data_IF_028048032012
#
_entry.id   IF_028048032012
#
_cell.length_a   1.000
_cell.length_b   1.000
_cell.length_c   1.000
_cell.angle_alpha   90.00
_cell.angle_beta   90.00
_cell.angle_gamma   90.00
#
_symmetry.space_group_name_H-M   'P 1'
#
loop_
_entity.id
_entity.type
_entity.pdbx_description
1 polymer ?
#
# COMPACT_ATOMS: atom_id res chain seq x y z
N UNK A 1 11.06 27.94 -21.35
CA UNK A 1 11.02 27.06 -20.23
C UNK A 1 9.99 26.73 -20.11
N UNK A 2 9.72 25.73 -19.99
CA UNK A 2 8.57 24.53 -19.60
C UNK A 2 8.63 24.02 -18.21
N UNK A 3 7.39 23.70 -17.37
CA UNK A 3 6.64 23.36 -16.26
C UNK A 3 8.35 22.16 -16.11
N UNK A 4 8.77 22.11 -15.30
CA UNK A 4 9.41 21.33 -14.76
C UNK A 4 10.95 21.12 -15.24
N UNK A 5 11.37 22.14 -16.18
CA UNK A 5 12.57 22.32 -16.75
C UNK A 5 13.54 22.91 -15.65
N UNK A 6 14.91 21.99 -15.28
CA UNK A 6 15.89 22.48 -14.54
C UNK A 6 16.68 23.47 -15.29
N UNK A 7 16.22 24.33 -14.21
CA UNK A 7 17.27 25.80 -14.47
C UNK A 7 18.53 25.71 -13.69
N UNK A 8 19.58 24.81 -13.15
CA UNK A 8 20.34 24.89 -12.40
C UNK A 8 20.98 22.99 -12.03
N UNK A 9 21.91 22.71 -12.31
CA UNK A 9 22.37 21.35 -12.88
C UNK A 9 22.49 21.16 -11.09
N UNK A 10 22.24 19.79 -10.82
CA UNK A 10 21.81 19.46 -9.71
C UNK A 10 21.28 18.42 -8.83
N UNK A 11 20.86 17.71 -8.24
CA UNK A 11 19.81 16.25 -7.96
C UNK A 11 18.73 16.94 -7.34
N UNK A 12 17.38 17.07 -8.08
CA UNK A 12 16.27 17.61 -7.87
C UNK A 12 15.58 16.66 -6.46
N UNK A 13 14.79 17.11 -5.79
CA UNK A 13 14.12 16.41 -4.74
C UNK A 13 13.03 15.48 -5.23
N UNK A 14 13.38 14.57 -4.86
CA UNK A 14 12.46 13.17 -4.94
C UNK A 14 10.98 13.99 -4.86
N UNK A 15 10.44 14.43 -3.49
CA UNK A 15 9.17 15.01 -3.45
C UNK A 15 8.74 16.28 -4.40
N UNK A 16 9.55 17.18 -4.76
CA UNK A 16 9.08 17.72 -5.91
C UNK A 16 9.22 17.66 -7.44
N UNK A 17 9.79 16.57 -7.57
CA UNK A 17 9.33 15.45 -8.66
C UNK A 17 8.25 15.14 -8.92
N UNK A 18 7.68 14.36 -7.78
CA UNK A 18 6.53 14.25 -7.75
C UNK A 18 4.83 15.32 -7.81
N UNK A 19 5.35 16.21 -6.87
CA UNK A 19 4.75 17.50 -7.46
C UNK A 19 4.62 18.26 -8.37
N UNK A 20 5.49 18.37 -8.95
CA UNK A 20 5.81 19.07 -10.36
C UNK A 20 5.42 18.22 -11.89
N UNK A 21 5.99 17.20 -11.62
CA UNK A 21 6.30 16.30 -13.08
C UNK A 21 5.50 14.89 -12.50
N UNK A 22 4.72 14.80 -11.65
CA UNK A 22 4.07 13.64 -11.66
C UNK A 22 4.69 12.51 -11.38
N UNK A 23 3.79 10.73 -10.91
CA UNK A 23 3.99 9.95 -10.29
C UNK A 23 4.99 9.33 -11.19
N UNK A 24 4.69 8.87 -12.54
CA UNK A 24 5.52 8.34 -13.93
C UNK A 24 7.13 8.81 -14.08
N UNK A 25 7.54 10.53 -13.75
CA UNK A 25 8.11 11.03 -13.97
C UNK A 25 9.18 10.90 -12.56
N UNK A 26 8.66 10.82 -11.34
CA UNK A 26 9.30 10.51 -10.33
C UNK A 26 9.80 8.62 -10.48
N UNK A 27 9.09 7.97 -10.93
CA UNK A 27 9.19 6.41 -10.57
C UNK A 27 10.83 6.21 -11.80
N UNK A 28 10.07 7.04 -13.00
CA UNK A 28 11.64 6.96 -14.07
C UNK A 28 13.01 7.67 -13.59
N UNK A 29 12.63 8.83 -12.68
CA UNK A 29 13.98 8.84 -11.89
C UNK A 29 14.88 8.43 -10.89
N UNK A 30 13.79 7.84 -9.76
CA UNK A 30 14.54 6.70 -8.86
C UNK A 30 15.17 5.35 -9.68
N UNK A 31 14.18 4.94 -10.18
CA UNK A 31 15.20 3.71 -11.37
C UNK A 31 16.40 3.98 -11.75
N UNK A 32 16.44 5.20 -12.83
CA UNK A 32 17.45 5.66 -13.39
C UNK A 32 18.93 5.62 -12.36
N UNK A 33 18.63 6.35 -11.04
CA UNK A 33 19.24 6.77 -10.28
C UNK A 33 19.74 5.38 -9.34
N UNK A 34 19.53 4.80 -8.79
CA UNK A 34 19.05 3.19 -8.47
C UNK A 34 20.14 2.15 -8.75
N UNK A 35 19.97 2.49 -10.39
CA UNK A 35 20.46 1.71 -11.62
C UNK A 35 21.80 2.12 -11.97
N UNK A 36 22.43 3.39 -11.87
CA UNK A 36 23.27 4.12 -12.16
C UNK A 36 24.51 3.93 -11.19
N UNK A 37 23.75 3.95 -10.00
CA UNK A 37 24.63 2.92 -8.56
C UNK A 37 25.26 1.56 -8.56
N UNK A 38 24.46 0.99 -9.37
CA UNK A 38 24.35 -0.68 -9.52
C UNK A 38 25.57 -1.05 -10.53
N UNK A 39 25.17 -0.12 -11.93
CA UNK A 39 25.93 -0.12 -12.98
C UNK A 39 27.48 0.60 -12.90
N UNK A 40 27.76 1.35 -11.83
CA UNK A 40 29.11 1.96 -11.62
C UNK A 40 29.72 0.82 -10.50
N UNK A 41 29.20 -0.03 -10.21
CA UNK A 41 29.76 -1.69 -9.68
C UNK A 41 29.72 -2.84 -10.02
N UNK A 42 29.54 -2.34 -11.50
CA UNK A 42 29.30 -3.57 -12.24
C UNK A 42 28.09 -4.45 -11.88
N UNK A 43 27.19 -4.21 -11.90
CA UNK A 43 26.09 -5.61 -11.16
C UNK A 43 25.25 -4.83 -11.86
N UNK A 44 24.44 -6.06 -12.73
CA UNK A 44 23.38 -5.84 -13.34
C UNK A 44 22.06 -6.41 -13.11
N UNK A 45 21.40 -5.09 -12.76
CA UNK A 45 19.58 -5.92 -11.75
C UNK A 45 18.42 -5.89 -13.19
N UNK A 46 17.64 -6.22 -13.09
CA UNK A 46 16.46 -5.72 -14.24
C UNK A 46 15.89 -5.02 -12.85
N UNK A 47 15.41 -3.63 -13.88
CA UNK A 47 14.69 -2.97 -13.17
C UNK A 47 13.31 -2.73 -12.55
N UNK A 48 12.56 -4.40 -13.06
CA UNK A 48 11.29 -4.63 -12.10
C UNK A 48 11.77 -4.73 -10.62
N UNK A 49 12.77 -5.23 -10.45
CA UNK A 49 13.24 -5.46 -8.71
C UNK A 49 12.89 -4.21 -8.03
N UNK A 50 13.23 -3.08 -8.88
CA UNK A 50 13.66 -1.54 -8.33
C UNK A 50 11.82 -1.07 -8.46
N UNK A 51 11.44 -1.09 -9.85
CA UNK A 51 10.05 -0.76 -9.59
C UNK A 51 8.72 -0.80 -8.78
N UNK A 52 8.95 -2.80 -8.40
CA UNK A 52 7.94 -3.11 -7.46
C UNK A 52 8.26 -1.93 -6.17
N UNK A 53 9.54 -1.99 -5.76
CA UNK A 53 9.97 -1.30 -4.34
C UNK A 53 9.06 0.41 -4.38
N UNK A 54 9.61 1.02 -5.46
CA UNK A 54 9.05 2.47 -5.63
C UNK A 54 7.35 2.32 -5.60
N UNK A 55 6.39 1.35 -6.54
CA UNK A 55 5.19 1.21 -6.10
C UNK A 55 4.99 0.81 -5.08
N UNK A 56 5.77 0.45 -3.89
CA UNK A 56 5.12 0.35 -2.39
C UNK A 56 5.57 1.53 -2.01
N UNK A 57 6.36 2.25 -2.15
CA UNK A 57 6.47 3.57 -1.93
C UNK A 57 5.65 4.81 -2.20
N UNK A 58 4.92 4.35 -3.46
CA UNK A 58 3.77 5.53 -4.08
C UNK A 58 2.50 4.51 -3.71
N UNK A 59 2.16 3.82 -2.63
CA UNK A 59 1.00 3.27 -2.39
C UNK A 59 -0.02 4.07 -1.85
N UNK A 60 0.29 5.39 -0.68
CA UNK A 60 -0.53 6.40 0.19
C UNK A 60 -0.44 7.32 -0.35
N UNK A 61 -1.52 7.58 -0.06
CA UNK A 61 -2.06 9.05 -0.88
C UNK A 61 -2.40 9.78 0.61
N UNK A 62 -2.38 11.23 0.36
CA UNK A 62 -2.49 11.74 1.70
C UNK A 62 -3.98 12.91 1.15
N UNK A 63 -4.78 12.74 2.39
CA UNK A 63 -6.14 13.35 1.78
C UNK A 63 -6.16 15.32 1.98
N UNK A 64 -6.54 16.17 1.19
CA UNK A 64 -6.34 17.69 1.07
C UNK A 64 -7.23 17.72 1.19
N UNK A 65 -8.64 17.10 0.74
CA UNK A 65 -10.62 17.75 1.21
C UNK A 65 -11.19 16.21 1.23
N UNK A 66 -11.87 16.50 2.55
CA UNK A 66 -12.24 14.54 2.84
C UNK A 66 -13.86 15.25 2.09
N UNK A 67 -14.09 15.91 1.57
CA UNK A 67 -15.56 16.29 1.20
C UNK A 67 -16.48 15.49 2.24
N UNK A 68 -17.70 15.07 1.78
CA UNK A 68 -18.56 14.11 2.72
C UNK A 68 -18.23 12.88 3.27
N UNK A 69 -16.70 12.95 3.68
CA UNK A 69 -15.95 11.59 3.70
C UNK A 69 -15.98 11.45 5.66
N UNK A 70 -15.76 10.38 6.19
CA UNK A 70 -15.34 10.30 7.43
C UNK A 70 -14.03 10.84 7.99
N UNK A 71 -13.02 11.34 7.34
CA UNK A 71 -11.60 11.17 7.29
C UNK A 71 -11.63 12.44 7.56
N UNK A 72 -10.04 12.50 7.87
CA UNK A 72 -9.88 14.02 8.46
C UNK A 72 -8.61 14.38 7.37
N UNK A 73 -8.76 15.66 7.02
CA UNK A 73 -7.47 16.54 5.96
C UNK A 73 -6.01 16.42 6.50
N UNK A 74 -5.07 15.68 5.69
CA UNK A 74 -3.82 15.28 6.33
C UNK A 74 -3.91 13.78 6.25
N UNK A 75 -4.68 13.03 6.50
CA UNK A 75 -4.76 11.69 7.04
C UNK A 75 -4.62 10.26 5.37
N UNK A 76 -3.65 9.56 6.22
CA UNK A 76 -2.94 8.77 5.03
C UNK A 76 -3.49 7.57 4.84
N UNK A 77 -3.69 7.54 3.67
CA UNK A 77 -4.81 6.43 3.18
C UNK A 77 -4.35 5.42 2.03
N UNK A 78 -4.68 4.31 1.93
CA UNK A 78 -4.45 3.49 0.47
C UNK A 78 -4.91 3.83 -0.51
N UNK A 79 -4.40 4.00 -1.55
CA UNK A 79 -4.87 4.49 -2.55
C UNK A 79 -5.90 3.91 -3.34
N UNK A 80 -6.15 2.50 -3.65
CA UNK A 80 -7.49 1.58 -3.62
C UNK A 80 -8.53 1.98 -2.42
N UNK A 81 -7.90 1.84 -1.45
CA UNK A 81 -9.17 2.43 -0.29
C UNK A 81 -9.94 3.47 -0.49
N UNK A 82 -9.13 4.72 -1.06
CA UNK A 82 -9.64 5.95 -1.47
C UNK A 82 -10.49 6.07 -2.24
N UNK A 83 -9.99 4.98 -3.75
CA UNK A 83 -10.91 4.82 -5.05
C UNK A 83 -12.10 4.02 -4.50
N UNK A 84 -11.90 3.20 -3.98
CA UNK A 84 -13.29 2.60 -3.24
C UNK A 84 -14.43 3.44 -2.78
N UNK A 85 -13.76 4.12 -1.77
CA UNK A 85 -14.57 5.33 -0.54
C UNK A 85 -15.14 6.24 -1.65
N UNK A 86 -14.03 6.86 -2.45
CA UNK A 86 -14.82 7.98 -3.65
C UNK A 86 -16.31 7.29 -4.55
N UNK A 87 -16.17 6.15 -4.93
CA UNK A 87 -16.65 4.92 -5.86
C UNK A 87 -18.13 5.39 -4.83
N UNK A 88 -18.18 4.47 -3.70
CA UNK A 88 -19.47 4.92 -2.66
C UNK A 88 -19.74 6.07 -2.43
N UNK A 89 -19.28 7.04 -2.70
CA UNK A 89 -19.77 8.32 -2.07
C UNK A 89 -20.24 9.05 -3.30
N UNK A 90 -19.84 8.93 -4.55
CA UNK A 90 -20.10 9.13 -5.98
C UNK A 90 -21.44 8.54 -6.11
N UNK A 91 -22.02 7.32 -5.92
CA UNK A 91 -23.12 6.05 -5.60
C UNK A 91 -24.37 6.98 -4.80
N UNK A 92 -23.81 7.28 -3.94
CA UNK A 92 -24.38 8.78 -3.13
C UNK A 92 -24.92 9.67 -2.98
N UNK A 93 -24.06 9.90 -4.35
CA UNK A 93 -24.56 11.53 -4.99
C UNK A 93 -23.92 12.30 -3.62
N UNK A 94 -22.50 12.15 -3.34
CA UNK A 94 -22.09 13.06 -1.97
C UNK A 94 -20.52 13.45 -2.78
N UNK A 95 -20.22 14.42 -2.17
CA UNK A 95 -18.69 15.25 -2.59
C UNK A 95 -17.98 14.40 -2.27
N UNK A 96 -17.01 13.55 -3.63
CA UNK A 96 -15.96 13.17 -3.03
C UNK A 96 -15.14 13.29 -2.94
N UNK A 97 -14.20 12.82 -2.23
CA UNK A 97 -12.90 13.16 -0.88
C UNK A 97 -11.59 13.42 -2.01
N UNK A 98 -10.66 14.93 -1.85
CA UNK A 98 -9.74 14.95 -2.60
C UNK A 98 -8.37 14.42 -2.29
N UNK A 99 -7.40 14.01 -2.82
CA UNK A 99 -6.57 13.09 -2.41
C UNK A 99 -4.76 13.77 -3.16
N UNK A 100 -3.74 13.41 -2.78
CA UNK A 100 -2.44 13.82 -3.33
C UNK A 100 -1.66 12.65 -3.13
N UNK A 101 -1.10 11.93 -4.10
CA UNK A 101 -0.18 11.16 -3.91
C UNK A 101 1.23 11.38 -3.04
N UNK A 102 1.18 10.50 -2.17
CA UNK A 102 2.82 10.79 -1.30
C UNK A 102 3.85 9.85 -1.64
N UNK A 103 5.47 9.90 -1.03
CA UNK A 103 6.04 9.20 -1.48
C UNK A 103 6.89 8.97 -0.05
N UNK A 104 6.25 7.53 0.12
CA UNK A 104 7.23 7.30 1.27
C UNK A 104 8.77 6.63 1.50
N UNK A 105 9.32 7.05 2.36
CA UNK A 105 10.49 6.38 2.43
C UNK A 105 10.31 4.71 3.08
N UNK A 106 11.45 4.22 2.41
CA UNK A 106 11.29 2.26 2.46
C UNK A 106 10.62 1.88 4.03
N UNK A 107 11.05 2.44 5.01
CA UNK A 107 11.32 1.83 5.99
C UNK A 107 9.72 2.43 6.81
N UNK A 108 8.99 3.21 6.65
CA UNK A 108 7.86 3.71 7.00
C UNK A 108 7.16 3.02 6.15
N UNK A 109 6.93 3.15 4.75
CA UNK A 109 5.94 1.95 3.66
C UNK A 109 5.95 0.70 4.20
N UNK A 110 7.37 0.24 4.52
CA UNK A 110 7.08 -1.41 5.54
C UNK A 110 6.25 -1.27 6.86
N UNK A 111 6.26 -0.30 7.71
CA UNK A 111 5.55 -0.17 9.18
C UNK A 111 4.50 0.21 8.85
N UNK A 112 3.96 0.96 7.47
CA UNK A 112 2.23 1.90 7.54
C UNK A 112 1.89 0.56 6.26
N UNK A 113 1.75 -0.62 7.16
CA UNK A 113 1.17 -2.12 5.87
C UNK A 113 -0.30 -2.29 6.71
N UNK A 114 -1.38 -2.72 6.08
CA UNK A 114 -2.44 -3.07 6.60
C UNK A 114 -2.22 -4.32 7.96
N UNK A 115 -0.78 -5.15 7.61
CA UNK A 115 -0.54 -6.31 8.66
C UNK A 115 0.15 -5.95 9.70
N UNK A 116 -0.57 -5.96 10.43
CA UNK A 116 0.29 -5.66 11.94
C UNK A 116 1.36 -6.92 12.00
N UNK A 117 1.39 -8.00 11.97
CA UNK A 117 1.79 -8.99 12.04
C UNK A 117 3.11 -8.60 11.29
N UNK A 118 2.85 -8.35 9.88
CA UNK A 118 4.30 -8.10 8.80
C UNK A 118 5.17 -7.06 9.35
N UNK A 119 4.46 -5.80 10.29
CA UNK A 119 4.80 -4.57 10.41
C UNK A 119 5.67 -5.06 11.66
N UNK A 120 5.35 -5.43 12.82
CA UNK A 120 6.07 -6.04 13.94
C UNK A 120 7.38 -7.05 13.56
N UNK A 121 7.14 -7.81 12.53
CA UNK A 121 8.33 -8.69 11.97
C UNK A 121 9.54 -8.13 11.20
N UNK A 122 9.63 -7.01 11.19
CA UNK A 122 10.48 -5.89 10.18
C UNK A 122 10.93 -4.82 11.46
N UNK A 123 10.50 -3.61 12.16
CA UNK A 123 11.07 -3.23 13.00
C UNK A 123 10.02 -2.64 13.80
N UNK A 124 10.98 -2.11 15.13
CA UNK A 124 9.69 -1.61 16.44
C UNK A 124 8.39 -3.00 16.67
N UNK A 125 8.84 -3.58 16.84
CA UNK A 125 8.34 -4.92 17.60
C UNK A 125 7.39 -5.17 18.80
N UNK A 126 8.11 -4.42 19.59
CA UNK A 126 7.01 -4.31 21.01
C UNK A 126 6.06 -3.23 21.05
N UNK A 127 6.52 -1.59 20.06
CA UNK A 127 5.56 -1.03 19.85
C UNK A 127 4.44 -1.59 18.94
N UNK A 128 4.75 -1.95 17.79
CA UNK A 128 3.74 -2.36 16.83
C UNK A 128 2.79 -3.17 17.27
N UNK A 129 3.51 -4.25 18.10
CA UNK A 129 2.13 -4.97 19.32
C UNK A 129 1.58 -4.44 19.85
N UNK A 130 2.19 -3.09 20.73
CA UNK A 130 1.37 -2.48 21.50
C UNK A 130 -0.07 -2.01 21.06
N UNK A 131 0.36 -1.09 20.13
CA UNK A 131 -0.38 -0.77 19.37
C UNK A 131 -1.80 -1.41 18.85
N UNK A 132 -1.44 -2.49 18.18
CA UNK A 132 -2.17 -3.39 18.05
C UNK A 132 -3.31 -3.74 18.64
N UNK A 133 -2.87 -3.98 20.23
CA UNK A 133 -3.25 -4.69 21.29
C UNK A 133 -4.31 -3.59 21.76
N UNK A 134 -3.52 -2.19 21.91
CA UNK A 134 -4.67 -0.98 22.33
C UNK A 134 -5.97 -1.06 21.25
N UNK A 135 -5.30 -0.31 19.97
CA UNK A 135 -6.18 -0.73 19.02
C UNK A 135 -7.33 -1.61 18.36
N UNK A 136 -6.90 -2.80 19.23
CA UNK A 136 -7.39 -3.56 18.91
C UNK A 136 -7.86 -4.45 17.29
N UNK A 137 -6.38 -4.38 16.83
CA UNK A 137 -6.39 -4.33 15.35
C UNK A 137 -6.82 -6.16 15.06
N UNK A 138 -7.73 -6.07 14.08
CA UNK A 138 -7.19 -7.74 13.31
C UNK A 138 -6.28 -7.82 12.19
N UNK A 139 -5.68 -9.05 11.84
CA UNK A 139 -5.45 -9.28 10.55
C UNK A 139 -5.89 -10.26 10.20
N UNK A 140 -6.44 -10.03 9.09
CA UNK A 140 -6.72 -10.88 7.92
C UNK A 140 -6.15 -12.15 7.07
N UNK A 141 -4.98 -11.76 7.59
CA UNK A 141 -3.42 -12.97 7.00
C UNK A 141 -3.97 -12.78 5.11
N UNK A 142 -4.11 -11.81 4.08
CA UNK A 142 -4.05 -11.53 2.96
C UNK A 142 -2.58 -11.65 2.41
N UNK A 143 -1.46 -11.44 2.93
CA UNK A 143 -0.33 -11.47 2.31
C UNK A 143 0.20 -12.38 2.60
N UNK A 144 1.67 -12.75 2.27
CA UNK A 144 2.16 -13.94 2.01
C UNK A 144 3.08 -13.91 3.56
N UNK A 145 3.69 -12.84 3.84
CA UNK A 145 4.19 -13.00 5.01
C UNK A 145 3.93 -13.20 6.28
N UNK A 146 3.02 -13.14 6.60
CA UNK A 146 1.83 -13.06 7.71
C UNK A 146 1.53 -14.71 7.63
N UNK A 147 1.15 -15.13 6.61
CA UNK A 147 0.59 -16.45 6.37
C UNK A 147 1.89 -17.13 6.89
N UNK A 148 2.91 -16.94 6.37
CA UNK A 148 4.16 -17.70 6.72
C UNK A 148 4.44 -17.69 8.17
N UNK A 149 4.37 -16.42 8.69
CA UNK A 149 4.81 -16.32 10.25
C UNK A 149 3.81 -17.36 11.38
N UNK A 150 2.41 -17.28 10.88
CA UNK A 150 1.48 -18.45 11.60
C UNK A 150 1.40 -19.25 11.20
N UNK A 151 2.13 -19.69 9.88
CA UNK A 151 2.35 -21.19 9.87
C UNK A 151 1.00 -22.10 9.01
N UNK A 152 0.26 -20.75 8.12
CA UNK A 152 -0.58 -21.04 7.12
C UNK A 152 -0.31 -21.65 5.81
N UNK A 153 -1.15 -21.66 4.90
CA UNK A 153 -0.40 -21.82 3.44
C UNK A 153 -0.80 -20.36 2.74
N UNK A 154 0.17 -20.10 1.78
CA UNK A 154 0.21 -18.62 1.34
C UNK A 154 -0.85 -18.93 0.35
N UNK A 155 -1.26 -17.55 0.19
CA UNK A 155 -2.56 -17.09 -0.21
C UNK A 155 -2.17 -17.44 -2.35
N UNK A 156 -1.33 -17.94 -2.66
CA UNK A 156 -1.07 -18.01 -4.13
C UNK A 156 -0.71 -19.94 -4.45
N UNK A 157 -0.42 -20.35 -5.84
CA UNK A 157 -1.02 -21.84 -6.20
C UNK A 157 -1.91 -22.37 -5.27
N UNK A 158 -1.33 -23.60 -4.54
CA UNK A 158 -2.14 -24.45 -4.27
C UNK A 158 -3.23 -24.03 -2.92
N UNK A 159 -2.43 -23.15 -2.37
CA UNK A 159 -3.06 -22.17 -1.17
C UNK A 159 -4.30 -21.38 -1.25
N UNK A 160 -4.08 -20.82 -2.47
CA UNK A 160 -5.11 -19.54 -3.10
C UNK A 160 -6.54 -20.90 -3.53
N UNK A 161 -6.19 -21.98 -4.13
CA UNK A 161 -7.54 -22.90 -4.67
C UNK A 161 -7.74 -23.14 -2.92
N UNK A 162 -7.62 -23.54 -2.32
CA UNK A 162 -7.88 -24.31 -1.25
C UNK A 162 -8.91 -22.70 -0.53
N UNK A 163 -8.18 -21.70 -0.77
CA UNK A 163 -8.98 -20.25 0.16
C UNK A 163 -10.18 -20.35 -0.85
N UNK A 164 -9.99 -20.49 -2.03
CA UNK A 164 -11.25 -20.39 -3.05
C UNK A 164 -12.49 -21.71 -2.03
N UNK A 165 -12.39 -22.67 -2.42
CA UNK A 165 -12.89 -23.92 -1.77
C UNK A 165 -13.43 -23.75 -0.59
N UNK A 166 -12.46 -23.41 0.47
CA UNK A 166 -13.11 -22.73 1.76
C UNK A 166 -14.54 -21.28 2.00
N UNK A 167 -13.66 -20.72 0.87
CA UNK A 167 -14.73 -19.37 1.02
C UNK A 167 -16.28 -20.07 0.21
N UNK A 168 -15.96 -20.91 -0.61
CA UNK A 168 -17.36 -21.15 -1.32
C UNK A 168 -18.30 -22.07 -0.82
N UNK A 169 -17.13 -23.19 0.35
CA UNK A 169 -18.09 -24.12 1.35
C UNK A 169 -18.78 -23.08 2.36
N UNK A 170 -18.20 -21.95 2.61
CA UNK A 170 -18.81 -21.04 3.56
C UNK A 170 -19.84 -20.34 3.37
N UNK A 171 -19.69 -20.09 1.73
CA UNK A 171 -21.40 -19.16 1.48
C UNK A 171 -22.18 -20.34 0.81
N UNK A 172 -22.06 -21.84 0.88
CA UNK A 172 -23.48 -22.55 0.62
C UNK A 172 -23.99 -23.11 1.92
N UNK A 173 -23.05 -23.09 2.72
CA UNK A 173 -23.53 -23.45 4.62
C UNK A 173 -24.05 -22.18 4.97
N UNK A 174 -23.94 -20.83 4.60
CA UNK A 174 -25.08 -19.92 5.05
C UNK A 174 -26.40 -20.05 4.79
N UNK A 175 -26.46 -20.11 3.75
CA UNK A 175 -27.50 -20.04 2.78
C UNK A 175 -28.75 -21.18 3.24
N UNK A 176 -28.19 -22.30 4.91
CA UNK A 176 -29.31 -22.93 5.01
C UNK A 176 -29.70 -23.35 6.44
N UNK A 177 -28.53 -22.48 6.91
CA UNK A 177 -28.87 -22.17 8.55
C UNK A 177 -29.18 -21.00 8.55
N UNK A 178 -30.22 -20.59 9.67
CA UNK A 178 -30.29 -19.69 11.01
C UNK A 178 -29.48 -19.65 11.83
N UNK A 179 -28.47 -19.90 11.87
CA UNK A 179 -27.40 -20.20 12.62
C UNK A 179 -25.53 -19.42 12.59
N UNK A 180 -25.90 -18.17 13.37
CA UNK A 180 -24.87 -17.41 13.05
C UNK A 180 -23.39 -17.81 13.49
N UNK A 181 -22.57 -17.48 12.59
CA UNK A 181 -21.40 -17.01 12.74
C UNK A 181 -19.93 -18.06 12.89
N UNK A 182 -19.59 -18.51 11.97
CA UNK A 182 -18.48 -18.74 11.82
C UNK A 182 -17.60 -19.28 10.63
N UNK A 183 -17.67 -18.16 9.85
CA UNK A 183 -16.97 -18.03 8.52
C UNK A 183 -15.49 -16.78 8.88
#
# INVERSE_FOLDING_TARGET
IEKGEYLIDGNPAPHDILSILGLEALASYLVNEIQSVYRLQGVTINDKHIEVITRQMLQKVEISNPGDSAFISGEQLDKLEAEEINERLIAKKQEPMEYKPILLGITKASLQTRSFISAASFQETTRVLTDAAVYRKSDHLVGLKENVIVGRLIPAGTGSSIRRLESDACLLYTSDAADESVC
#
